data_IF_105859861718
#
_entry.id   IF_105859861718
#
_cell.length_a   1.000
_cell.length_b   1.000
_cell.length_c   1.000
_cell.angle_alpha   90.00
_cell.angle_beta   90.00
_cell.angle_gamma   90.00
#
_symmetry.space_group_name_H-M   'P 1'
#
loop_
_entity.id
_entity.type
_entity.pdbx_description
1 polymer ?
#
# COMPACT_ATOMS: atom_id res chain seq x y z
N UNK A 1 30.89 29.96 36.40
CA UNK A 1 31.71 28.93 35.30
C UNK A 1 32.90 29.38 34.95
N UNK A 2 34.11 28.95 35.06
CA UNK A 2 35.44 29.41 34.65
C UNK A 2 35.73 28.79 33.09
N UNK A 3 35.21 30.42 32.49
CA UNK A 3 35.72 30.02 30.77
C UNK A 3 37.33 29.68 30.74
N UNK A 4 38.49 29.81 31.23
CA UNK A 4 39.39 29.31 31.33
C UNK A 4 39.33 27.70 31.47
N UNK A 5 38.69 27.10 32.74
CA UNK A 5 38.33 25.47 32.74
C UNK A 5 37.97 25.11 31.98
N UNK A 6 36.88 25.84 31.10
CA UNK A 6 36.33 25.10 30.10
C UNK A 6 36.98 24.69 29.04
N UNK A 7 37.72 25.54 28.64
CA UNK A 7 38.50 25.76 27.55
C UNK A 7 39.50 24.83 27.15
N UNK A 8 40.40 24.83 28.86
CA UNK A 8 40.95 23.32 29.36
C UNK A 8 41.12 22.29 28.62
N UNK A 9 39.67 22.12 29.07
CA UNK A 9 38.54 20.53 29.34
C UNK A 9 38.75 20.17 27.59
N UNK A 10 38.26 21.37 26.83
CA UNK A 10 37.97 20.77 25.65
C UNK A 10 39.34 20.64 25.06
N UNK A 11 40.04 21.64 24.56
CA UNK A 11 41.64 21.41 24.58
C UNK A 11 42.23 19.95 24.79
N UNK A 12 42.04 19.52 25.91
CA UNK A 12 42.29 17.90 26.37
C UNK A 12 41.50 17.12 25.48
N UNK A 13 40.23 16.80 25.12
CA UNK A 13 39.59 16.36 24.44
C UNK A 13 39.97 16.39 23.09
N UNK A 14 40.31 17.79 22.42
CA UNK A 14 40.49 17.71 21.06
C UNK A 14 41.55 17.07 20.84
N UNK A 15 42.25 17.16 21.75
CA UNK A 15 44.16 16.86 21.97
C UNK A 15 44.28 14.88 21.89
N UNK A 16 43.56 14.38 22.57
CA UNK A 16 43.22 13.13 22.90
C UNK A 16 42.24 12.35 21.60
N UNK A 17 41.25 13.50 20.97
CA UNK A 17 40.95 12.52 19.88
C UNK A 17 41.51 12.87 18.72
N UNK A 18 42.29 13.12 18.78
CA UNK A 18 43.62 13.57 17.25
C UNK A 18 44.36 12.88 17.66
N UNK A 19 45.07 12.56 18.89
CA UNK A 19 46.26 11.31 19.28
C UNK A 19 45.35 10.05 18.87
N UNK A 20 44.21 9.99 19.36
CA UNK A 20 43.15 8.63 18.81
C UNK A 20 43.42 8.59 17.13
N UNK A 21 42.94 9.63 16.31
CA UNK A 21 42.54 9.68 14.99
C UNK A 21 44.09 9.31 14.40
N UNK A 22 45.31 9.99 14.38
CA UNK A 22 46.45 9.82 14.05
C UNK A 22 46.95 8.46 13.95
N UNK A 23 46.47 8.25 15.81
CA UNK A 23 47.41 6.47 15.19
C UNK A 23 46.75 5.43 14.76
N UNK A 24 45.61 5.87 14.02
CA UNK A 24 44.73 4.81 13.53
C UNK A 24 44.78 4.50 11.84
N UNK A 25 44.66 3.27 11.67
CA UNK A 25 45.07 2.67 10.43
C UNK A 25 43.68 3.94 9.14
N UNK A 26 44.05 4.00 8.23
CA UNK A 26 43.25 4.88 7.39
C UNK A 26 41.95 4.03 7.03
N UNK A 27 42.38 3.10 7.03
CA UNK A 27 41.08 1.67 6.29
C UNK A 27 40.01 1.43 7.74
N UNK A 28 40.49 1.59 8.77
CA UNK A 28 40.03 1.32 10.11
C UNK A 28 39.19 2.83 10.49
N UNK A 29 39.80 3.92 10.01
CA UNK A 29 38.92 5.21 10.43
C UNK A 29 37.83 5.43 9.10
N UNK A 30 37.85 4.57 8.03
CA UNK A 30 36.93 4.91 6.46
C UNK A 30 35.53 4.26 7.37
N UNK A 31 36.04 2.72 7.85
CA UNK A 31 34.71 1.78 8.24
C UNK A 31 34.11 2.31 9.49
N UNK A 32 34.94 2.68 10.70
CA UNK A 32 33.98 3.44 11.83
C UNK A 32 33.35 4.59 11.28
N UNK A 33 34.08 5.91 10.83
CA UNK A 33 33.15 6.97 10.22
C UNK A 33 31.86 6.36 9.42
N UNK A 34 31.93 5.37 8.23
CA UNK A 34 30.64 4.98 7.85
C UNK A 34 29.74 3.93 8.80
N UNK A 35 30.00 3.70 10.26
CA UNK A 35 29.10 2.69 10.89
C UNK A 35 28.62 4.46 11.39
N UNK A 36 29.33 5.24 12.21
CA UNK A 36 28.58 6.78 12.66
C UNK A 36 27.58 7.15 12.20
N UNK A 37 28.18 7.55 10.91
CA UNK A 37 27.04 8.58 9.95
C UNK A 37 26.01 7.44 10.02
N UNK A 38 25.51 6.03 9.64
CA UNK A 38 24.86 5.66 9.73
C UNK A 38 23.59 4.78 10.99
N UNK A 39 24.56 4.74 11.91
CA UNK A 39 23.88 5.37 13.67
C UNK A 39 23.43 6.38 13.89
N UNK A 40 24.22 7.42 13.63
CA UNK A 40 23.35 8.79 13.41
C UNK A 40 22.60 9.04 12.29
N UNK A 41 22.60 8.80 11.11
CA UNK A 41 21.20 8.97 9.94
C UNK A 41 19.99 8.33 10.45
N UNK A 42 19.70 6.68 11.29
CA UNK A 42 19.24 6.64 11.90
C UNK A 42 18.43 7.07 13.24
N UNK A 43 19.44 7.50 13.97
CA UNK A 43 19.04 8.46 15.49
C UNK A 43 18.03 9.68 14.69
N UNK A 44 18.89 10.32 13.30
CA UNK A 44 18.20 11.88 13.45
C UNK A 44 16.54 10.98 12.38
N UNK A 45 15.80 9.73 11.65
CA UNK A 45 14.97 9.88 10.91
C UNK A 45 14.46 9.17 11.93
N UNK A 46 14.54 8.80 12.83
CA UNK A 46 13.46 8.51 14.11
C UNK A 46 12.75 9.69 14.64
N UNK A 47 14.13 10.78 14.76
CA UNK A 47 13.32 12.11 15.37
C UNK A 47 12.66 12.55 14.66
N UNK A 48 12.48 12.71 13.55
CA UNK A 48 12.31 13.19 12.56
C UNK A 48 10.43 12.74 11.86
N UNK A 49 10.38 11.30 12.14
CA UNK A 49 9.37 10.33 12.16
C UNK A 49 8.31 10.74 13.04
N UNK A 50 8.99 10.81 14.64
CA UNK A 50 7.62 11.29 15.51
C UNK A 50 7.51 12.61 15.58
N UNK A 51 8.37 13.59 14.96
CA UNK A 51 7.99 15.24 14.59
C UNK A 51 6.87 14.93 13.30
N UNK A 52 6.51 14.66 12.86
CA UNK A 52 5.57 14.10 12.06
C UNK A 52 6.01 14.81 10.52
N UNK A 53 7.31 15.18 10.25
CA UNK A 53 8.42 15.12 9.44
C UNK A 53 8.63 14.22 8.27
N UNK A 54 8.36 13.23 7.82
CA UNK A 54 8.43 11.72 7.23
C UNK A 54 9.07 12.49 6.02
N UNK A 55 9.06 13.73 5.34
CA UNK A 55 9.57 14.35 4.19
C UNK A 55 10.99 14.38 4.62
N UNK A 56 11.66 15.08 5.61
CA UNK A 56 13.27 14.90 6.02
C UNK A 56 13.74 13.45 6.25
N UNK A 57 12.82 12.32 6.71
CA UNK A 57 13.66 11.44 7.11
C UNK A 57 14.34 10.22 5.60
N UNK A 58 13.76 10.80 4.47
CA UNK A 58 14.27 10.38 3.43
C UNK A 58 15.24 9.87 3.05
N UNK A 59 16.43 11.55 2.79
CA UNK A 59 17.88 11.81 2.37
C UNK A 59 18.54 10.58 3.55
N UNK A 60 18.01 10.68 4.97
CA UNK A 60 18.75 9.25 5.88
C UNK A 60 18.24 7.76 5.79
N UNK A 61 16.76 7.61 5.14
CA UNK A 61 16.66 6.34 4.51
C UNK A 61 17.59 5.86 3.41
N UNK A 62 17.92 6.58 2.08
CA UNK A 62 19.09 6.30 1.54
C UNK A 62 20.52 6.56 1.82
N UNK A 63 20.79 7.11 2.45
CA UNK A 63 21.88 6.91 3.45
C UNK A 63 22.75 5.86 3.89
N UNK A 64 21.20 5.28 5.06
CA UNK A 64 21.09 3.69 5.32
C UNK A 64 21.42 3.04 4.40
N UNK A 65 20.52 3.03 3.30
CA UNK A 65 20.37 2.13 1.82
C UNK A 65 21.96 1.66 1.40
N UNK A 66 22.08 2.74 0.68
CA UNK A 66 24.19 2.40 0.49
C UNK A 66 24.78 2.35 1.31
N UNK A 67 24.55 2.11 2.93
CA UNK A 67 25.07 1.98 3.21
C UNK A 67 24.99 0.40 4.08
N UNK A 68 24.19 -0.43 3.47
CA UNK A 68 23.93 -1.86 3.77
C UNK A 68 24.47 -2.58 2.60
N UNK A 69 25.07 -1.87 1.13
CA UNK A 69 25.85 -2.72 0.16
C UNK A 69 24.52 -3.72 -0.33
N UNK A 70 23.48 -3.48 -0.14
CA UNK A 70 22.25 -4.51 -1.09
C UNK A 70 22.84 -4.60 -2.09
N UNK A 71 23.38 -5.85 -2.71
CA UNK A 71 23.74 -5.40 -4.22
C UNK A 71 22.03 -5.72 -5.55
N UNK A 72 21.25 -5.28 -4.44
CA UNK A 72 19.59 -6.21 -5.23
C UNK A 72 18.58 -4.62 -5.10
N UNK A 73 18.92 -3.26 -3.91
CA UNK A 73 18.19 -1.91 -3.88
C UNK A 73 18.70 -1.18 -4.61
N UNK A 74 19.56 -1.15 -6.06
CA UNK A 74 19.72 0.36 -6.52
C UNK A 74 18.37 0.94 -7.10
N UNK A 75 18.73 2.06 -6.54
CA UNK A 75 18.00 3.10 -7.82
C UNK A 75 16.92 2.59 -8.82
N UNK A 76 18.08 2.17 -9.75
CA UNK A 76 17.58 1.14 -10.66
C UNK A 76 16.74 0.72 -10.98
N UNK A 77 16.94 -0.95 -9.94
CA UNK A 77 16.20 -1.68 -9.53
C UNK A 77 14.58 -1.38 -9.06
N UNK A 78 14.51 -0.50 -8.19
CA UNK A 78 13.70 -0.09 -7.96
C UNK A 78 12.58 0.46 -8.70
N UNK A 79 13.06 1.27 -9.47
CA UNK A 79 12.47 1.84 -10.94
C UNK A 79 11.87 0.58 -11.82
N UNK A 80 12.63 -0.44 -12.13
CA UNK A 80 11.78 -1.70 -12.40
C UNK A 80 11.15 -2.36 -12.02
N UNK A 81 10.93 -2.81 -10.70
CA UNK A 81 9.95 -3.02 -9.73
C UNK A 81 8.81 -2.34 -9.90
N UNK A 82 8.78 -0.69 -9.56
CA UNK A 82 8.07 0.31 -9.95
C UNK A 82 7.39 0.06 -11.16
N UNK A 83 7.76 -0.29 -12.35
CA UNK A 83 7.14 -0.49 -13.77
C UNK A 83 6.47 -1.69 -13.43
N UNK A 84 7.50 -3.11 -12.68
CA UNK A 84 6.31 -4.18 -12.56
C UNK A 84 5.26 -4.11 -12.31
N UNK A 85 5.11 -2.85 -10.78
CA UNK A 85 3.97 -3.00 -10.53
C UNK A 85 2.96 -2.08 -11.24
N UNK A 86 3.45 -1.26 -11.86
CA UNK A 86 2.20 -0.28 -12.36
C UNK A 86 1.88 -1.41 -13.99
N UNK A 87 2.55 -2.27 -14.55
CA UNK A 87 1.93 -3.24 -15.19
C UNK A 87 0.79 -4.31 -14.66
N UNK A 88 1.18 -4.54 -13.58
CA UNK A 88 0.07 -5.70 -12.50
C UNK A 88 -1.07 -4.83 -12.26
N UNK A 89 -1.01 -3.27 -12.41
CA UNK A 89 -1.91 -2.56 -11.93
C UNK A 89 -3.01 -2.28 -12.88
N UNK A 90 -2.00 -1.73 -14.08
CA UNK A 90 -2.83 -1.63 -15.41
C UNK A 90 -3.27 -3.09 -16.13
N UNK A 91 -2.96 -3.90 -16.05
CA UNK A 91 -2.91 -5.32 -16.09
C UNK A 91 -4.99 -5.88 -15.70
N UNK A 92 -5.09 -5.01 -14.92
CA UNK A 92 -6.98 -5.22 -14.74
C UNK A 92 -6.93 -6.41 -13.89
N UNK A 93 -6.69 -7.65 -13.38
CA UNK A 93 -6.48 -8.24 -12.57
C UNK A 93 -6.40 -8.13 -10.92
N UNK A 94 -5.50 -6.92 -10.73
CA UNK A 94 -5.63 -6.42 -8.94
C UNK A 94 -6.58 -5.29 -8.94
N UNK A 95 -7.75 -4.98 -9.44
CA UNK A 95 -9.22 -4.26 -8.81
C UNK A 95 -9.62 -5.41 -8.78
N UNK A 96 -8.96 -5.86 -7.53
CA UNK A 96 -10.31 -6.56 -6.34
C UNK A 96 -10.80 -5.28 -5.41
N UNK A 97 -12.16 -5.80 -6.03
CA UNK A 97 -13.51 -5.01 -5.30
C UNK A 97 -13.11 -4.48 -4.28
N UNK A 98 -13.58 -2.89 -4.57
CA UNK A 98 -14.02 -1.94 -3.38
C UNK A 98 -15.07 -3.09 -3.05
N UNK A 99 -14.38 -3.63 -1.67
CA UNK A 99 -15.42 -4.59 -0.97
C UNK A 99 -15.98 -3.83 0.19
N UNK A 100 -16.58 -2.90 0.38
CA UNK A 100 -16.60 -1.48 0.87
C UNK A 100 -17.27 -0.30 0.23
N UNK A 101 -17.51 -0.27 -0.65
CA UNK A 101 -18.46 0.96 -1.22
C UNK A 101 -19.71 0.55 -1.59
N UNK A 102 -20.64 0.58 -0.59
CA UNK A 102 -22.02 0.84 -0.58
C UNK A 102 -21.87 2.61 -1.30
N UNK A 103 -21.83 2.94 -2.43
CA UNK A 103 -21.63 3.86 -2.70
C UNK A 103 -22.30 3.99 -4.46
N UNK A 104 -23.79 5.10 -4.76
CA UNK A 104 -24.54 4.84 -6.08
C UNK A 104 -24.81 3.32 -5.98
N UNK A 105 -26.21 3.07 -5.51
CA UNK A 105 -27.30 2.73 -6.14
C UNK A 105 -27.31 2.81 -7.74
N UNK A 106 -26.91 1.23 -8.32
CA UNK A 106 -27.30 2.03 -10.18
C UNK A 106 -28.55 2.07 -9.49
N UNK A 107 -29.54 3.22 -10.42
CA UNK A 107 -30.73 3.68 -10.66
C UNK A 107 -31.13 2.53 -10.73
N UNK A 108 -31.42 1.16 -10.95
CA UNK A 108 -32.46 0.52 -11.31
C UNK A 108 -33.57 0.43 -10.65
N UNK A 109 -34.84 0.84 -11.11
CA UNK A 109 -36.19 0.79 -10.35
C UNK A 109 -36.16 -0.45 -10.13
N UNK A 110 -37.54 -0.66 -8.88
CA UNK A 110 -37.73 -1.48 -9.05
C UNK A 110 -38.58 -2.59 -10.31
N UNK A 111 -38.80 -1.78 -10.65
CA UNK A 111 -39.79 -1.83 -12.27
C UNK A 111 -38.53 -3.01 -13.04
N UNK A 112 -37.43 -2.10 -13.02
CA UNK A 112 -36.20 -2.72 -14.34
C UNK A 112 -35.75 -3.92 -13.34
N UNK A 113 -35.62 -4.28 -12.33
CA UNK A 113 -35.08 -5.27 -11.27
C UNK A 113 -36.24 -6.26 -11.46
N UNK A 114 -37.58 -6.17 -11.43
CA UNK A 114 -38.32 -7.24 -12.04
C UNK A 114 -38.16 -7.94 -13.32
N UNK A 115 -38.02 -6.95 -14.33
CA UNK A 115 -37.96 -7.41 -16.00
C UNK A 115 -35.73 -8.19 -16.21
N UNK A 116 -35.26 -7.04 -15.26
CA UNK A 116 -34.06 -8.44 -15.41
C UNK A 116 -34.03 -9.81 -15.00
N UNK A 117 -34.99 -9.98 -13.98
CA UNK A 117 -35.06 -11.43 -13.30
C UNK A 117 -36.00 -12.14 -13.68
N UNK A 118 -36.83 -11.37 -15.05
CA UNK A 118 -38.34 -11.92 -16.25
C UNK A 118 -39.03 -12.36 -14.88
N UNK A 119 -39.38 -11.09 -13.64
CA UNK A 119 -40.84 -11.66 -12.60
C UNK A 119 -41.59 -10.86 -12.77
N UNK A 120 -43.10 -10.83 -12.33
CA UNK A 120 -43.73 -9.90 -12.15
C UNK A 120 -43.91 -9.92 -11.24
N UNK A 121 -44.57 -8.25 -10.42
CA UNK A 121 -44.38 -7.44 -9.51
C UNK A 121 -45.46 -8.71 -8.49
N UNK A 122 -45.37 -8.90 -7.03
CA UNK A 122 -46.16 -9.71 -6.73
C UNK A 122 -45.63 -11.52 -6.22
N UNK A 123 -44.33 -11.31 -6.97
CA UNK A 123 -43.45 -12.30 -6.66
C UNK A 123 -43.12 -13.12 -5.60
N UNK A 124 -43.18 -14.52 -4.69
CA UNK A 124 -42.66 -14.95 -3.39
C UNK A 124 -41.30 -14.95 -3.62
N UNK A 125 -40.67 -14.94 -2.28
CA UNK A 125 -39.07 -14.01 -2.17
C UNK A 125 -38.54 -15.69 -2.88
N UNK A 126 -39.02 -17.18 -2.74
CA UNK A 126 -38.26 -18.34 -3.20
C UNK A 126 -38.63 -18.14 -4.79
N UNK A 127 -39.51 -17.53 -5.38
CA UNK A 127 -39.58 -17.49 -6.68
C UNK A 127 -38.01 -16.58 -7.07
N UNK A 128 -37.99 -15.12 -6.82
CA UNK A 128 -36.75 -14.18 -6.84
C UNK A 128 -35.82 -15.22 -6.38
N UNK A 129 -35.58 -16.21 -5.64
CA UNK A 129 -34.37 -16.46 -5.32
C UNK A 129 -33.98 -17.83 -6.06
N UNK A 130 -34.89 -18.64 -6.85
CA UNK A 130 -35.11 -19.48 -8.14
C UNK A 130 -34.60 -18.87 -9.36
N UNK A 131 -35.32 -17.71 -9.74
CA UNK A 131 -34.90 -17.21 -11.04
C UNK A 131 -33.18 -16.62 -10.63
N UNK A 132 -32.86 -16.38 -9.80
CA UNK A 132 -31.40 -15.37 -9.62
C UNK A 132 -30.22 -16.32 -9.59
N UNK A 133 -30.72 -17.70 -8.99
CA UNK A 133 -29.48 -18.77 -9.20
C UNK A 133 -29.58 -18.98 -10.16
N UNK A 134 -30.82 -19.35 -11.31
CA UNK A 134 -30.66 -19.72 -12.61
C UNK A 134 -30.15 -18.81 -13.72
N UNK A 135 -30.30 -17.83 -13.21
CA UNK A 135 -29.35 -16.38 -13.91
C UNK A 135 -28.11 -16.47 -13.82
N UNK A 136 -27.85 -16.42 -12.46
CA UNK A 136 -26.32 -16.81 -12.09
C UNK A 136 -25.44 -17.98 -12.49
N UNK A 137 -26.01 -19.60 -12.78
CA UNK A 137 -25.27 -20.58 -12.86
C UNK A 137 -25.39 -20.04 -14.71
N UNK A 138 -26.45 -19.93 -15.18
CA UNK A 138 -26.28 -19.17 -17.00
C UNK A 138 -24.97 -18.12 -17.57
N UNK A 139 -24.63 -17.36 -16.14
CA UNK A 139 -23.37 -16.43 -16.43
C UNK A 139 -22.23 -16.62 -15.89
N UNK A 140 -22.49 -17.70 -15.07
CA UNK A 140 -20.94 -18.16 -14.11
C UNK A 140 -19.57 -17.96 -15.47
N UNK A 141 -18.32 -17.71 -14.91
CA UNK A 141 -16.90 -17.57 -15.56
C UNK A 141 -16.90 -19.00 -16.47
N UNK A 142 -17.28 -19.90 -15.86
CA UNK A 142 -17.16 -21.71 -15.88
C UNK A 142 -17.78 -21.91 -17.61
N UNK A 143 -18.72 -21.68 -17.26
CA UNK A 143 -19.76 -22.09 -18.26
C UNK A 143 -19.44 -21.05 -19.88
N UNK A 144 -19.01 -19.48 -19.49
CA UNK A 144 -18.68 -18.77 -20.25
C UNK A 144 -17.44 -17.97 -19.96
N UNK A 145 -16.52 -18.63 -21.18
CA UNK A 145 -14.87 -17.88 -20.58
C UNK A 145 -14.70 -16.83 -21.57
N UNK A 146 -15.59 -16.37 -22.11
CA UNK A 146 -15.09 -15.01 -23.18
C UNK A 146 -15.80 -14.25 -23.23
N UNK A 147 -17.14 -13.56 -22.50
CA UNK A 147 -17.87 -12.61 -22.35
C UNK A 147 -17.51 -11.81 -20.80
N UNK A 148 -17.12 -10.54 -20.14
CA UNK A 148 -17.06 -9.86 -19.51
C UNK A 148 -18.47 -10.30 -17.88
N UNK A 149 -18.56 -11.67 -17.57
CA UNK A 149 -19.35 -12.07 -16.87
C UNK A 149 -19.93 -11.51 -15.50
N UNK A 150 -18.69 -11.04 -15.09
CA UNK A 150 -18.66 -10.19 -13.46
C UNK A 150 -19.64 -8.76 -13.53
N UNK A 151 -20.18 -8.57 -14.60
CA UNK A 151 -20.80 -7.41 -14.60
C UNK A 151 -22.06 -7.32 -14.70
N UNK A 152 -22.46 -8.83 -15.07
CA UNK A 152 -23.53 -8.97 -15.73
C UNK A 152 -24.14 -9.82 -13.79
N UNK A 153 -22.78 -10.70 -13.45
CA UNK A 153 -23.39 -11.10 -11.93
C UNK A 153 -23.72 -10.24 -11.09
N UNK A 154 -22.50 -8.25 -11.29
CA UNK A 154 -23.19 -7.86 -10.02
C UNK A 154 -24.71 -6.85 -10.04
N UNK A 155 -24.91 -6.86 -11.70
CA UNK A 155 -26.48 -6.59 -11.86
C UNK A 155 -27.23 -7.47 -11.48
N UNK A 156 -27.47 -8.65 -11.59
CA UNK A 156 -28.37 -9.56 -11.25
C UNK A 156 -28.43 -9.75 -9.63
N UNK A 157 -27.61 -9.76 -8.53
CA UNK A 157 -27.13 -9.26 -7.37
C UNK A 157 -27.44 -8.09 -6.98
N UNK A 158 -27.09 -6.97 -7.40
CA UNK A 158 -28.47 -5.87 -6.87
C UNK A 158 -29.57 -5.69 -7.40
N UNK A 159 -30.08 -6.76 -8.69
CA UNK A 159 -31.17 -6.47 -8.42
C UNK A 159 -31.96 -7.68 -7.36
N UNK A 160 -32.01 -8.60 -7.36
CA UNK A 160 -31.97 -9.69 -6.08
C UNK A 160 -32.37 -8.85 -4.57
N UNK A 161 -31.04 -7.88 -3.92
CA UNK A 161 -31.18 -7.22 -3.52
C UNK A 161 -32.01 -6.01 -3.21
N UNK A 162 -32.62 -5.50 -4.16
CA UNK A 162 -33.44 -4.45 -4.21
C UNK A 162 -35.10 -4.62 -4.21
N UNK A 163 -35.23 -6.02 -4.72
CA UNK A 163 -36.51 -6.77 -4.43
C UNK A 163 -36.34 -7.50 -3.71
N UNK A 164 -35.65 -7.90 -2.74
CA UNK A 164 -35.84 -8.45 -1.15
C UNK A 164 -35.98 -7.04 -0.26
N UNK A 165 -35.22 -6.31 -0.20
CA UNK A 165 -35.63 -4.61 0.51
C UNK A 165 -36.58 -3.56 0.00
N UNK A 166 -37.72 -4.09 -0.95
CA UNK A 166 -38.54 -3.16 -0.97
C UNK A 166 -39.87 -4.26 -1.10
N UNK A 167 -39.86 -5.75 -1.23
CA UNK A 167 -41.35 -5.95 -1.53
C UNK A 167 -40.92 -7.16 0.11
N UNK A 168 -40.28 -7.09 0.91
CA UNK A 168 -40.31 -8.29 1.75
C UNK A 168 -39.90 -7.59 3.10
N UNK A 169 -39.79 -6.12 3.21
CA UNK A 169 -38.70 -5.60 4.44
C UNK A 169 -40.22 -4.81 5.13
#
# INVERSE_FOLDING_TARGET
MNLLLIGIIIFVIVYLFLNWFARTSSKRIAVTIKKIIVYLSLLIATIFTVGGKFLFSLPFLFVILSGLKIKGLTALQMLQLWRLIQFLRNSGRFSKNQFGQTQGSSNITTDEAYKLLGLSKGCSKEEVLNATNKLQKKIHPDMNRDLKTERLSQLVNEAKEKIIKTDFN
#
